data_IF_588501127165
#
_entry.id   IF_588501127165
#
_cell.length_a   1.000
_cell.length_b   1.000
_cell.length_c   1.000
_cell.angle_alpha   90.00
_cell.angle_beta   90.00
_cell.angle_gamma   90.00
#
_symmetry.space_group_name_H-M   'P 1'
#
loop_
_entity.id
_entity.type
_entity.pdbx_description
1 polymer ?
#
# COMPACT_ATOMS: atom_id res chain seq x y z
N UNK A 1 -6.79 -0.60 -5.17
CA UNK A 1 -5.69 -0.12 -4.35
C UNK A 1 -6.30 0.91 -3.37
N UNK A 2 -6.14 0.73 -1.86
CA UNK A 2 -6.02 2.15 -1.27
C UNK A 2 -4.87 1.61 -0.68
N UNK A 3 -3.90 3.39 -1.03
CA UNK A 3 -2.70 3.56 -0.61
C UNK A 3 -3.02 4.28 0.25
N UNK A 4 -1.89 4.00 1.24
CA UNK A 4 -1.62 5.39 2.70
C UNK A 4 -0.30 5.13 2.90
N UNK A 5 0.80 6.20 2.86
CA UNK A 5 1.80 6.69 3.13
C UNK A 5 1.91 6.72 4.91
N UNK A 6 2.20 6.43 5.70
CA UNK A 6 2.84 5.99 6.91
C UNK A 6 4.41 6.36 7.17
N UNK A 7 4.24 6.62 8.80
CA UNK A 7 5.68 6.99 9.20
C UNK A 7 6.79 5.67 9.03
N UNK A 8 5.96 4.93 10.00
CA UNK A 8 6.33 3.42 10.18
C UNK A 8 4.70 2.30 9.70
N UNK A 9 5.14 0.56 9.61
CA UNK A 9 4.14 0.09 9.29
C UNK A 9 3.77 -0.51 10.35
N UNK A 10 2.27 -0.38 11.07
CA UNK A 10 2.09 -1.04 11.84
C UNK A 10 1.31 -1.96 11.25
N UNK A 11 1.66 -3.36 11.34
CA UNK A 11 0.66 -4.68 10.91
C UNK A 11 -0.93 -4.54 11.38
N UNK A 12 -0.69 -4.94 12.52
CA UNK A 12 -2.26 -4.72 13.43
C UNK A 12 -3.16 -3.91 13.03
N UNK A 13 -2.48 -2.46 12.70
CA UNK A 13 -3.54 -1.46 12.43
C UNK A 13 -3.90 -1.83 10.99
N UNK A 14 -2.84 -2.47 9.98
CA UNK A 14 -3.13 -2.65 8.48
C UNK A 14 -4.03 -3.73 8.33
N UNK A 15 -4.04 -4.78 9.52
CA UNK A 15 -4.90 -5.76 9.77
C UNK A 15 -6.28 -5.25 9.64
N UNK A 16 -6.50 -4.65 10.67
CA UNK A 16 -7.84 -3.62 11.55
C UNK A 16 -8.48 -2.59 10.57
N UNK A 17 -7.55 -2.11 9.03
CA UNK A 17 -8.03 -1.78 8.30
C UNK A 17 -8.86 -2.59 7.20
N UNK A 18 -7.71 -3.27 6.64
CA UNK A 18 -7.79 -4.20 5.84
C UNK A 18 -9.44 -5.26 6.10
N UNK A 19 -9.60 -5.75 7.32
CA UNK A 19 -10.87 -6.49 7.71
C UNK A 19 -12.27 -5.47 7.37
N UNK A 20 -11.74 -4.34 8.11
CA UNK A 20 -12.74 -3.04 7.76
C UNK A 20 -13.03 -2.87 5.83
N UNK A 21 -12.50 -2.79 5.03
CA UNK A 21 -12.69 -2.64 3.65
C UNK A 21 -13.19 -4.07 3.43
N UNK A 22 -12.55 -5.54 3.80
CA UNK A 22 -13.19 -6.59 3.51
C UNK A 22 -14.38 -6.64 3.82
N UNK A 23 -15.32 -6.31 5.02
CA UNK A 23 -16.49 -6.29 5.55
C UNK A 23 -17.58 -5.53 4.60
N UNK A 24 -16.95 -4.62 3.13
CA UNK A 24 -17.24 -4.50 2.11
C UNK A 24 -18.25 -3.26 2.17
N UNK A 25 -18.12 -2.29 3.57
CA UNK A 25 -18.67 -1.04 3.95
C UNK A 25 -19.61 -0.65 2.28
N UNK A 26 -20.48 0.09 2.41
CA UNK A 26 -21.33 0.81 1.59
C UNK A 26 -20.33 1.43 0.66
N UNK A 27 -19.42 2.64 1.30
CA UNK A 27 -18.61 3.65 0.43
C UNK A 27 -17.34 2.39 -0.31
N UNK A 28 -17.18 1.38 -0.33
CA UNK A 28 -16.82 0.59 -0.70
C UNK A 28 -16.93 -1.08 -0.77
N UNK A 29 -18.20 -0.96 -2.00
CA UNK A 29 -18.62 -2.16 -1.88
C UNK A 29 -17.78 -3.43 -2.51
N UNK A 30 -16.87 -3.09 -3.67
CA UNK A 30 -15.91 -3.91 -4.19
C UNK A 30 -15.26 -4.63 -3.39
N UNK A 31 -14.52 -3.66 -2.06
CA UNK A 31 -13.66 -4.25 -1.80
C UNK A 31 -12.10 -3.10 -1.72
N UNK A 32 -10.81 -3.43 -1.57
CA UNK A 32 -9.53 -3.55 -2.19
C UNK A 32 -8.61 -3.76 -1.12
N UNK A 33 -7.22 -4.08 -1.97
CA UNK A 33 -6.13 -4.02 -1.55
C UNK A 33 -6.07 -3.24 -0.80
N UNK A 34 -5.60 -3.20 0.56
CA UNK A 34 -4.98 -2.02 1.49
C UNK A 34 -3.77 -2.09 1.61
N UNK A 35 -3.02 -0.75 1.30
CA UNK A 35 -1.06 -0.89 1.33
C UNK A 35 -1.10 0.26 2.24
N UNK A 36 0.14 0.16 3.17
CA UNK A 36 0.47 1.01 3.68
C UNK A 36 2.13 0.98 3.30
N UNK A 37 2.54 2.17 3.49
CA UNK A 37 3.92 2.86 2.28
C UNK A 37 4.56 3.95 3.21
N UNK A 38 6.07 2.71 3.71
CA UNK A 38 7.13 3.68 4.53
C UNK A 38 7.73 4.56 3.02
N UNK A 39 8.16 5.82 3.20
CA UNK A 39 9.26 6.00 2.73
C UNK A 39 10.72 5.92 3.04
N UNK A 40 11.78 5.40 2.80
CA UNK A 40 13.09 4.50 2.61
C UNK A 40 14.22 5.14 2.37
N UNK A 41 14.24 6.36 2.41
CA UNK A 41 14.84 7.76 2.16
C UNK A 41 14.19 8.30 0.97
N UNK A 42 15.87 8.75 -0.55
CA UNK A 42 15.24 8.97 -1.74
C UNK A 42 14.77 7.95 -3.02
N UNK A 43 13.70 8.34 -3.66
CA UNK A 43 13.10 6.92 -4.46
C UNK A 43 13.58 5.47 -3.88
N UNK A 44 12.92 5.56 -3.22
CA UNK A 44 13.14 4.30 -2.27
C UNK A 44 11.78 3.86 -0.91
N UNK A 45 10.86 2.79 -1.12
CA UNK A 45 9.40 2.42 -0.70
C UNK A 45 9.25 1.24 -0.04
N UNK A 46 9.16 1.09 1.42
CA UNK A 46 8.42 -0.34 1.40
C UNK A 46 7.35 -0.19 1.40
N UNK A 47 6.64 -1.38 1.15
CA UNK A 47 5.12 -1.53 1.03
C UNK A 47 4.85 -3.12 1.87
N UNK A 48 3.78 -2.74 2.67
CA UNK A 48 3.09 -4.27 2.99
C UNK A 48 1.66 -4.01 3.04
N UNK A 49 1.03 -5.31 2.35
CA UNK A 49 0.12 -4.73 1.96
C UNK A 49 -1.10 -5.89 1.96
N UNK A 50 -2.20 -5.45 3.09
CA UNK A 50 -3.77 -6.13 3.11
C UNK A 50 -4.30 -6.85 2.01
N UNK A 51 -4.34 -7.67 0.85
CA UNK A 51 -4.92 -8.24 0.00
C UNK A 51 -6.33 -8.81 0.26
N UNK A 52 -7.11 -8.12 -0.99
CA UNK A 52 -8.57 -8.42 -1.09
C UNK A 52 -9.08 -9.71 -1.08
N UNK A 53 -9.73 -10.73 0.03
CA UNK A 53 -10.28 -11.66 -0.15
C UNK A 53 -8.74 -12.91 0.17
N UNK A 54 -7.86 -12.41 0.85
CA UNK A 54 -6.52 -12.79 0.96
C UNK A 54 -5.98 -12.78 2.55
N UNK A 55 -6.12 -11.35 2.90
CA UNK A 55 -5.20 -11.19 3.96
C UNK A 55 -3.67 -10.42 3.54
N UNK A 56 -2.80 -10.34 4.57
CA UNK A 56 -1.49 -10.18 5.09
C UNK A 56 -0.75 -11.06 3.53
N UNK A 57 0.01 -10.40 2.85
CA UNK A 57 0.20 -11.43 1.66
C UNK A 57 2.12 -10.24 1.84
N UNK A 58 3.10 -11.42 1.21
CA UNK A 58 4.61 -10.71 1.20
C UNK A 58 5.03 -10.54 -0.11
N UNK A 59 3.79 -10.70 -1.10
CA UNK A 59 4.11 -10.13 -2.88
C UNK A 59 2.96 -9.64 -3.41
N UNK A 60 2.65 -8.22 -3.49
CA UNK A 60 1.50 -7.94 -4.96
C UNK A 60 2.10 -7.05 -5.50
N UNK A 61 2.24 -7.43 -6.85
CA UNK A 61 3.08 -6.46 -7.99
C UNK A 61 2.46 -5.99 -8.06
N UNK A 62 0.87 -5.51 -8.48
CA UNK A 62 -0.15 -4.66 -8.19
C UNK A 62 0.10 -3.73 -7.55
N UNK A 63 0.18 -4.00 -6.28
CA UNK A 63 0.29 -2.80 -5.16
C UNK A 63 1.46 -2.02 -4.78
N UNK A 64 3.14 -2.62 -5.83
CA UNK A 64 3.72 -1.77 -5.89
C UNK A 64 4.04 -0.83 -6.54
N UNK A 65 3.40 -1.42 -8.05
CA UNK A 65 3.04 -0.50 -9.36
C UNK A 65 2.25 0.71 -8.33
N UNK A 66 1.10 0.41 -7.74
CA UNK A 66 -0.22 1.69 -7.57
C UNK A 66 0.79 2.31 -6.28
N UNK A 67 1.37 1.48 -5.50
CA UNK A 67 2.54 2.38 -4.46
C UNK A 67 3.51 3.34 -4.88
N UNK A 68 3.94 3.17 -6.15
CA UNK A 68 4.79 3.84 -6.76
C UNK A 68 4.39 4.98 -7.74
N UNK A 69 3.23 4.56 -8.26
CA UNK A 69 2.19 5.70 -8.92
C UNK A 69 2.00 7.10 -7.81
N UNK A 70 1.09 6.45 -6.84
CA UNK A 70 0.94 7.12 -5.55
C UNK A 70 1.98 7.83 -5.10
N UNK A 71 3.01 7.84 -5.35
CA UNK A 71 3.99 8.32 -4.47
C UNK A 71 4.40 9.67 -5.08
N UNK A 72 4.77 9.04 -6.70
CA UNK A 72 4.85 9.93 -7.88
C UNK A 72 4.16 11.14 -8.11
N UNK A 73 2.57 10.92 -7.83
CA UNK A 73 1.13 11.87 -7.85
C UNK A 73 1.51 12.52 -6.76
N UNK A 74 2.00 12.32 -5.49
CA UNK A 74 1.98 13.33 -4.06
C UNK A 74 3.03 13.77 -4.29
N UNK A 75 4.05 13.65 -4.90
CA UNK A 75 5.05 14.18 -4.65
C UNK A 75 6.24 13.90 -3.85
N UNK A 76 6.32 12.84 -3.93
CA UNK A 76 6.70 12.05 -2.63
C UNK A 76 8.10 11.35 -3.54
N UNK A 77 8.24 10.86 -4.70
CA UNK A 77 9.26 10.24 -5.29
C UNK A 77 8.85 11.33 -7.08
N UNK A 78 10.03 11.18 -7.43
CA UNK A 78 9.73 11.77 -8.97
C UNK A 78 9.16 10.55 -10.17
N UNK A 79 8.29 11.68 -11.17
CA UNK A 79 8.12 10.45 -12.16
C UNK A 79 9.50 10.05 -13.28
N UNK A 80 9.77 9.41 -14.05
CA UNK A 80 10.38 9.04 -14.97
C UNK A 80 11.82 8.50 -14.10
N UNK A 81 11.84 8.43 -12.86
CA UNK A 81 12.91 8.04 -11.86
C UNK A 81 13.06 6.28 -11.72
N UNK A 82 14.42 5.39 -11.47
CA UNK A 82 14.56 4.39 -10.67
C UNK A 82 13.96 4.56 -9.46
N UNK A 83 12.87 3.64 -9.08
CA UNK A 83 12.13 3.67 -7.51
C UNK A 83 12.42 2.10 -7.21
N UNK A 84 12.84 1.81 -6.09
CA UNK A 84 13.18 0.70 -5.40
C UNK A 84 11.83 0.81 -4.51
N UNK A 85 11.23 -0.46 -4.31
CA UNK A 85 10.40 -0.90 -3.71
C UNK A 85 10.58 -2.23 -2.92
N UNK A 86 10.30 -2.31 -1.66
CA UNK A 86 10.90 -3.35 -0.97
C UNK A 86 9.70 -3.69 -0.45
N UNK A 87 9.11 -4.74 -0.14
CA UNK A 87 8.25 -5.59 0.37
C UNK A 87 8.60 -6.59 1.25
N UNK A 88 7.58 -7.17 2.30
CA UNK A 88 7.82 -8.07 3.52
C UNK A 88 6.86 -9.44 3.01
#
# INVERSE_FOLDING_TARGET
HLVSFVDSVDEAELVALGERCEAAPAWLPNRANVSFVELRGEDALFVRTFERGVGLTDSCGSAMAASTYAACLTGKCAFGRNITVFNR
#
